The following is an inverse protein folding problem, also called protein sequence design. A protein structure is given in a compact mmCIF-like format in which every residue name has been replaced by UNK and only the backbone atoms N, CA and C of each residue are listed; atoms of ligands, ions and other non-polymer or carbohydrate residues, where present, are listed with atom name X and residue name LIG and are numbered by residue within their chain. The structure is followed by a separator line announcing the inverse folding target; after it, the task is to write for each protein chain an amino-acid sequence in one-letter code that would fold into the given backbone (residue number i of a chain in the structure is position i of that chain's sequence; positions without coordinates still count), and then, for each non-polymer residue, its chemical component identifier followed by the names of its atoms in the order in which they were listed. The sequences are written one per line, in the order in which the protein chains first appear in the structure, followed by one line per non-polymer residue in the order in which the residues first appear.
data_IF_182179718431
#
_entry.id   IF_182179718431
#
_cell.length_a   1.000
_cell.length_b   1.000
_cell.length_c   1.000
_cell.angle_alpha   90.00
_cell.angle_beta   90.00
_cell.angle_gamma   90.00
#
_symmetry.space_group_name_H-M   'P 1'
#
loop_
_entity.id
_entity.type
_entity.pdbx_description
1 polymer ?
#
# COMPACT_ATOMS: atom_id res chain seq x y z
N UNK A 1 13.05 -20.74 -14.00
CA UNK A 1 12.55 -19.80 -14.81
C UNK A 1 11.01 -19.46 -15.02
N UNK A 2 10.23 -18.68 -15.12
CA UNK A 2 9.39 -18.51 -15.45
C UNK A 2 8.80 -19.56 -17.06
N UNK A 3 7.86 -20.42 -16.87
CA UNK A 3 7.56 -21.16 -17.96
C UNK A 3 6.37 -20.15 -18.99
N UNK A 4 6.49 -19.31 -19.16
CA UNK A 4 5.58 -18.31 -19.96
C UNK A 4 6.80 -17.33 -20.32
N UNK A 5 6.82 -17.69 -21.65
CA UNK A 5 7.90 -16.65 -22.57
C UNK A 5 7.83 -14.92 -21.98
N UNK A 6 8.84 -13.92 -21.67
CA UNK A 6 8.35 -12.86 -21.61
C UNK A 6 7.47 -11.79 -22.88
N UNK A 7 7.98 -12.44 -23.65
CA UNK A 7 7.08 -11.53 -25.25
C UNK A 7 5.65 -12.07 -25.05
N UNK A 8 4.84 -13.23 -24.92
CA UNK A 8 3.72 -13.74 -24.64
C UNK A 8 3.20 -12.75 -23.53
N UNK A 9 3.61 -12.61 -22.18
CA UNK A 9 3.66 -12.25 -21.13
C UNK A 9 3.05 -10.61 -21.69
N UNK A 10 4.20 -9.98 -22.40
CA UNK A 10 3.91 -8.49 -22.85
C UNK A 10 2.91 -8.63 -23.29
N UNK A 11 2.68 -9.39 -24.36
CA UNK A 11 1.46 -9.26 -25.12
C UNK A 11 0.41 -9.34 -24.52
N UNK A 12 0.24 -10.75 -23.48
CA UNK A 12 -1.19 -10.53 -22.91
C UNK A 12 -1.52 -9.33 -21.83
N UNK A 13 -0.75 -8.70 -21.38
CA UNK A 13 -1.07 -7.75 -20.60
C UNK A 13 -1.03 -6.28 -21.60
N UNK A 14 -0.63 -6.33 -22.48
CA UNK A 14 -0.79 -5.26 -23.80
C UNK A 14 -2.27 -5.52 -24.31
N UNK A 15 -2.88 -6.76 -24.49
CA UNK A 15 -4.36 -7.36 -24.86
C UNK A 15 -5.27 -7.58 -23.29
N UNK A 16 -4.79 -7.23 -22.27
CA UNK A 16 -6.00 -6.81 -21.00
C UNK A 16 -5.64 -5.45 -20.80
N UNK A 17 -4.96 -4.33 -20.98
CA UNK A 17 -5.08 -3.08 -21.12
C UNK A 17 -6.04 -2.53 -22.25
N UNK A 18 -5.77 -3.39 -23.69
CA UNK A 18 -6.40 -2.20 -24.60
C UNK A 18 -8.00 -2.79 -25.10
N UNK A 19 -8.34 -3.92 -24.11
CA UNK A 19 -9.52 -4.68 -24.40
C UNK A 19 -10.75 -4.01 -22.87
N UNK A 20 -9.63 -3.27 -22.22
CA UNK A 20 -10.59 -2.82 -21.04
C UNK A 20 -11.45 -1.65 -21.13
N UNK A 21 -12.68 -1.87 -20.74
CA UNK A 21 -13.61 -0.92 -20.83
C UNK A 21 -13.47 0.33 -19.58
N UNK A 22 -14.03 1.41 -20.35
CA UNK A 22 -13.21 2.59 -19.78
C UNK A 22 -14.43 2.32 -18.46
N UNK A 23 -14.36 3.62 -17.48
CA UNK A 23 -14.92 3.72 -16.61
C UNK A 23 -14.82 5.34 -16.16
N UNK A 24 -16.01 5.64 -15.45
CA UNK A 24 -15.82 7.41 -15.41
C UNK A 24 -15.24 7.40 -13.59
N UNK A 25 -14.09 6.54 -13.28
CA UNK A 25 -13.79 6.57 -11.84
C UNK A 25 -12.31 6.01 -11.84
N UNK A 26 -11.28 6.24 -10.85
CA UNK A 26 -10.22 5.63 -10.54
C UNK A 26 -9.86 4.02 -9.30
N UNK A 27 -9.82 3.20 -11.31
CA UNK A 27 -9.60 1.92 -11.20
C UNK A 27 -8.28 1.43 -10.60
N UNK A 28 -8.89 0.38 -9.56
CA UNK A 28 -7.51 -0.52 -9.16
C UNK A 28 -7.29 -1.49 -9.72
N UNK A 29 -6.27 -2.01 -10.12
CA UNK A 29 -5.86 -3.08 -10.92
C UNK A 29 -4.50 -3.88 -9.92
N UNK A 30 -5.50 -5.31 -9.32
CA UNK A 30 -4.74 -6.37 -8.69
C UNK A 30 -3.69 -7.42 -9.41
N UNK A 31 -2.88 -8.05 -8.91
CA UNK A 31 -2.39 -8.67 -9.33
C UNK A 31 -2.62 -10.09 -8.69
N UNK A 32 -3.02 -11.09 -9.43
CA UNK A 32 -3.67 -12.53 -8.92
C UNK A 32 -2.09 -13.58 -9.06
N UNK A 33 -1.93 -14.01 -8.23
CA UNK A 33 -0.83 -15.40 -8.31
C UNK A 33 -1.01 -16.50 -7.71
N UNK A 34 -1.51 -17.57 -8.57
CA UNK A 34 -1.69 -18.83 -8.40
C UNK A 34 -0.92 -19.75 -8.38
N UNK A 35 -0.50 -20.47 -7.13
CA UNK A 35 0.63 -21.24 -6.94
C UNK A 35 -0.43 -22.75 -7.05
N UNK A 36 0.14 -23.74 -7.63
CA UNK A 36 -0.07 -24.78 -8.58
C UNK A 36 0.51 -25.64 -7.17
N UNK A 37 0.40 -27.00 -6.73
CA UNK A 37 0.85 -27.96 -6.00
C UNK A 37 1.62 -27.53 -5.01
N UNK A 38 1.62 -26.66 -4.45
CA UNK A 38 2.24 -26.11 -2.88
C UNK A 38 1.33 -26.81 -1.62
N UNK A 39 2.18 -27.52 -0.88
CA UNK A 39 1.84 -27.90 0.49
C UNK A 39 2.35 -27.09 1.70
N UNK A 40 1.73 -26.07 2.02
CA UNK A 40 2.26 -25.50 3.37
C UNK A 40 3.06 -25.99 4.31
N UNK A 41 2.42 -27.82 4.34
CA UNK A 41 3.32 -28.16 5.76
C UNK A 41 3.99 -28.65 5.12
N UNK A 42 4.86 -29.49 4.24
CA UNK A 42 5.83 -29.98 3.67
C UNK A 42 6.81 -28.59 2.87
N UNK A 43 6.63 -28.17 2.23
CA UNK A 43 7.05 -26.57 1.99
C UNK A 43 7.55 -25.58 2.36
N UNK A 44 8.47 -25.23 2.40
CA UNK A 44 8.89 -23.82 3.44
C UNK A 44 7.98 -22.88 2.78
N UNK A 45 7.68 -21.24 3.62
CA UNK A 45 6.72 -20.58 2.83
C UNK A 45 7.42 -19.63 2.26
N UNK A 46 7.24 -18.95 1.07
CA UNK A 46 8.20 -18.13 0.53
C UNK A 46 7.99 -16.78 0.94
N UNK A 47 8.97 -15.95 1.29
CA UNK A 47 8.75 -14.52 1.93
C UNK A 47 9.58 -14.03 0.85
N UNK A 48 9.16 -13.15 -0.14
CA UNK A 48 9.97 -12.42 -1.30
C UNK A 48 8.94 -10.91 -0.66
N UNK A 49 9.98 -9.82 -0.56
CA UNK A 49 9.40 -8.37 -0.80
C UNK A 49 9.52 -8.02 -2.41
N UNK A 50 8.90 -7.29 -3.07
CA UNK A 50 8.69 -7.35 -4.32
C UNK A 50 8.44 -5.62 -4.34
N UNK A 51 9.40 -4.72 -4.72
CA UNK A 51 9.48 -2.86 -5.04
C UNK A 51 8.85 -3.07 -6.13
N UNK A 52 7.64 -2.56 -6.11
CA UNK A 52 6.59 -1.84 -7.18
C UNK A 52 7.52 -0.54 -7.59
N UNK A 53 7.74 -0.40 -9.00
CA UNK A 53 8.30 0.88 -9.18
C UNK A 53 7.14 2.04 -9.14
N UNK A 54 5.60 2.00 -8.70
CA UNK A 54 5.15 2.87 -8.92
C UNK A 54 4.33 2.59 -7.75
N UNK A 55 3.81 4.09 -7.38
CA UNK A 55 3.49 4.40 -6.02
C UNK A 55 1.83 3.70 -6.32
N UNK A 56 1.42 2.55 -5.21
CA UNK A 56 -0.18 2.14 -6.07
C UNK A 56 -1.17 3.48 -5.42
N UNK A 57 -0.77 4.56 -4.35
CA UNK A 57 -1.98 4.96 -3.99
C UNK A 57 -1.08 6.40 -3.47
N UNK A 58 -1.63 7.19 -5.03
CA UNK A 58 -0.66 8.46 -4.45
C UNK A 58 -1.33 9.78 -3.42
N UNK A 59 -2.45 9.73 -3.25
CA UNK A 59 -2.80 10.10 -2.31
C UNK A 59 -2.83 9.45 -0.85
N UNK A 60 -2.58 8.44 -0.36
CA UNK A 60 -1.97 8.07 0.67
C UNK A 60 -1.80 8.86 1.87
N UNK A 61 -2.21 8.73 2.78
CA UNK A 61 -1.56 10.19 3.69
C UNK A 61 -1.36 9.31 4.96
N UNK A 62 0.13 8.89 5.67
CA UNK A 62 0.42 7.98 6.53
C UNK A 62 0.60 9.77 7.62
N UNK A 63 0.01 9.37 8.66
CA UNK A 63 0.25 9.80 10.10
C UNK A 63 0.90 8.97 10.89
N UNK A 64 2.44 9.29 11.47
CA UNK A 64 3.30 8.77 12.29
C UNK A 64 3.14 9.28 13.60
N UNK A 65 2.93 8.25 14.45
CA UNK A 65 3.16 8.64 15.99
C UNK A 65 4.61 7.93 16.60
N UNK A 66 5.46 8.96 16.93
CA UNK A 66 6.52 8.74 17.49
C UNK A 66 7.32 9.65 18.49
N UNK A 67 8.23 8.91 18.51
CA UNK A 67 8.89 10.18 20.16
C UNK A 67 10.00 11.33 19.30
N UNK A 68 9.98 12.13 19.77
CA UNK A 68 10.88 12.99 19.67
C UNK A 68 12.57 12.84 18.76
N UNK A 69 13.09 11.76 18.33
CA UNK A 69 14.21 11.37 17.56
C UNK A 69 13.52 11.34 16.31
N UNK A 70 12.86 10.46 15.98
CA UNK A 70 11.86 10.58 14.60
C UNK A 70 11.06 11.84 14.56
N UNK A 71 10.69 12.37 15.19
CA UNK A 71 9.66 13.57 15.01
C UNK A 71 10.45 14.45 14.22
N UNK A 72 11.88 15.18 14.20
CA UNK A 72 12.88 15.73 13.38
C UNK A 72 12.71 14.87 12.13
N UNK A 73 12.78 13.66 12.11
CA UNK A 73 13.22 12.93 10.58
C UNK A 73 12.09 13.14 9.81
N UNK A 74 10.57 12.69 10.69
CA UNK A 74 9.51 13.10 9.60
C UNK A 74 8.97 14.34 9.68
N UNK A 75 9.16 15.32 10.47
CA UNK A 75 8.97 16.74 9.93
C UNK A 75 9.99 17.21 9.02
N UNK A 76 11.34 16.86 8.90
CA UNK A 76 12.28 17.13 7.73
C UNK A 76 11.60 16.32 6.52
N UNK A 77 11.15 15.16 6.21
CA UNK A 77 10.36 14.81 5.16
C UNK A 77 8.76 15.20 5.01
N UNK A 78 8.05 16.27 5.97
CA UNK A 78 6.87 16.19 5.27
C UNK A 78 5.81 15.65 6.06
N UNK A 79 6.26 14.50 6.28
CA UNK A 79 5.22 13.57 7.16
C UNK A 79 4.87 14.23 8.07
N UNK A 80 3.11 13.99 8.49
CA UNK A 80 2.18 14.53 9.36
C UNK A 80 2.57 13.80 10.66
N UNK A 81 3.27 13.94 11.89
CA UNK A 81 3.60 13.52 13.38
C UNK A 81 2.84 13.79 14.54
N UNK A 82 2.34 12.88 15.14
CA UNK A 82 1.40 13.36 16.55
C UNK A 82 2.66 12.75 17.49
N UNK A 83 2.52 13.48 18.48
CA UNK A 83 3.07 13.25 20.24
C UNK A 83 2.26 12.44 21.11
N UNK A 84 3.23 11.70 22.07
CA UNK A 84 2.14 11.23 22.75
C UNK A 84 1.38 12.50 23.41
N UNK A 85 1.14 13.58 23.63
CA UNK A 85 0.70 14.23 24.10
C UNK A 85 -0.39 15.25 23.04
N UNK A 86 -0.14 15.25 21.80
CA UNK A 86 -1.70 15.13 21.02
C UNK A 86 -2.35 14.13 21.10
N UNK A 87 -1.55 12.81 21.18
CA UNK A 87 -2.41 11.83 21.07
C UNK A 87 -3.27 11.88 22.31
N UNK A 88 -3.23 12.11 23.85
CA UNK A 88 -4.08 12.15 24.96
C UNK A 88 -4.93 13.59 24.88
N UNK A 89 -4.82 14.38 23.98
CA UNK A 89 -5.59 15.54 23.66
C UNK A 89 -6.77 15.18 22.74
N UNK A 90 -6.28 13.96 21.94
CA UNK A 90 -7.15 13.71 20.71
C UNK A 90 -8.10 13.00 21.58
N UNK A 91 -7.89 11.57 22.43
CA UNK A 91 -8.43 10.18 23.36
C UNK A 91 -10.10 11.44 23.88
N UNK A 92 -10.01 12.56 23.99
CA UNK A 92 -10.76 12.87 25.10
C UNK A 92 -12.08 13.85 24.11
N UNK A 93 -11.79 13.73 22.90
CA UNK A 93 -13.00 14.33 22.08
C UNK A 93 -12.78 13.18 20.61
N UNK A 94 -14.06 12.75 20.83
CA UNK A 94 -14.48 11.71 19.58
C UNK A 94 -14.74 11.96 18.42
N UNK A 95 -15.09 13.48 18.17
CA UNK A 95 -14.99 14.18 16.79
C UNK A 95 -13.71 14.36 16.08
N UNK A 96 -12.80 14.45 17.12
CA UNK A 96 -11.47 15.14 16.23
C UNK A 96 -10.62 13.50 16.40
N UNK A 97 -10.78 12.66 16.86
CA UNK A 97 -10.46 11.01 16.26
C UNK A 97 -11.10 10.16 14.91
N UNK A 98 -12.30 10.86 15.27
CA UNK A 98 -13.13 10.24 13.34
C UNK A 98 -12.68 11.62 12.82
N UNK A 99 -12.75 12.36 12.79
CA UNK A 99 -11.74 13.80 11.78
C UNK A 99 -10.27 13.34 11.23
N UNK A 100 -9.87 12.59 12.51
CA UNK A 100 -8.03 11.91 12.27
C UNK A 100 -8.30 10.38 11.26
N UNK A 101 -9.04 9.69 11.54
CA UNK A 101 -9.69 8.51 10.87
C UNK A 101 -9.84 8.61 9.41
N UNK A 102 -10.07 9.99 9.08
CA UNK A 102 -10.56 10.14 7.91
C UNK A 102 -9.86 10.85 6.84
N UNK A 103 -8.60 11.51 7.42
CA UNK A 103 -7.66 12.34 7.20
C UNK A 103 -6.57 11.18 7.08
N UNK A 104 -6.16 10.61 7.14
CA UNK A 104 -5.06 9.52 7.39
C UNK A 104 -5.72 7.87 7.10
N UNK A 105 -5.15 7.45 5.29
CA UNK A 105 -5.01 6.04 5.06
C UNK A 105 -4.21 5.10 6.16
N UNK A 106 -3.19 5.41 6.67
CA UNK A 106 -2.56 4.71 7.66
C UNK A 106 -1.91 5.15 8.73
#
# INVERSE_FOLDING_TARGET
MSKIPPAQLSEAIQAVLTNRKERKFKESIDLQVNLKNYDPQKDKRFSGSVRLPHVCRPRMTVCLLCDLVHEDIAKKNNVPTMNQEELKKLNKNKKLVKKMCNQYDA
#
